data_IF_384520065781
#
_entry.id   IF_384520065781
#
_cell.length_a   1.000
_cell.length_b   1.000
_cell.length_c   1.000
_cell.angle_alpha   90.00
_cell.angle_beta   90.00
_cell.angle_gamma   90.00
#
_symmetry.space_group_name_H-M   'P 1'
#
loop_
_entity.id
_entity.type
_entity.pdbx_description
1 polymer ?
#
# COMPACT_ATOMS: atom_id res chain seq x y z
N UNK A 1 -26.51 10.80 -8.03
CA UNK A 1 -26.69 12.35 -8.17
C UNK A 1 -28.04 12.75 -7.86
N UNK A 2 -29.13 12.82 -9.10
CA UNK A 2 -30.05 12.96 -9.30
C UNK A 2 -31.28 12.36 -8.23
N UNK A 3 -31.16 11.21 -7.46
CA UNK A 3 -31.73 10.66 -6.50
C UNK A 3 -31.40 11.04 -4.95
N UNK A 4 -30.27 12.14 -4.83
CA UNK A 4 -30.14 12.50 -3.75
C UNK A 4 -29.67 11.39 -2.81
N UNK A 5 -28.77 10.17 -3.28
CA UNK A 5 -28.26 8.89 -2.64
C UNK A 5 -26.73 9.65 -2.51
N UNK A 6 -26.02 9.44 -0.82
CA UNK A 6 -24.98 9.81 -0.87
C UNK A 6 -24.07 8.24 -0.75
N UNK A 7 -23.39 8.50 -1.93
CA UNK A 7 -22.74 7.04 -2.31
C UNK A 7 -21.42 8.01 -3.16
N UNK A 8 -20.05 7.79 -2.68
CA UNK A 8 -18.59 7.69 -3.45
C UNK A 8 -17.95 6.98 -4.41
N UNK A 9 -18.01 7.06 -5.60
CA UNK A 9 -17.59 6.58 -6.29
C UNK A 9 -16.30 6.38 -6.85
N UNK A 10 -15.06 6.03 -6.83
CA UNK A 10 -13.72 5.42 -7.17
C UNK A 10 -13.38 5.07 -8.56
N UNK A 11 -12.24 5.63 -9.53
CA UNK A 11 -11.48 5.01 -9.81
C UNK A 11 -9.99 4.76 -9.77
N UNK A 12 -9.42 3.76 -9.93
CA UNK A 12 -7.88 3.52 -9.66
C UNK A 12 -7.33 3.13 -10.69
N UNK A 13 -6.54 3.51 -11.17
CA UNK A 13 -5.07 3.20 -12.60
C UNK A 13 -4.25 2.99 -12.05
N UNK A 14 -3.44 1.11 -12.55
CA UNK A 14 -2.04 1.13 -12.22
C UNK A 14 -1.50 2.04 -13.72
N UNK A 15 -0.36 2.81 -13.07
CA UNK A 15 0.39 3.55 -14.40
C UNK A 15 1.37 2.63 -14.57
N UNK A 16 1.40 2.14 -16.03
CA UNK A 16 2.03 1.30 -16.73
C UNK A 16 2.77 2.09 -18.21
N UNK A 17 3.65 1.87 -18.79
CA UNK A 17 4.28 2.21 -20.25
C UNK A 17 3.25 1.81 -20.97
N UNK A 18 2.63 1.33 -21.60
CA UNK A 18 1.55 1.17 -22.29
C UNK A 18 0.10 1.81 -22.38
N UNK A 19 -0.10 2.32 -21.02
CA UNK A 19 -1.49 3.12 -20.49
C UNK A 19 -1.24 4.64 -20.03
N UNK A 20 0.49 5.14 -19.67
CA UNK A 20 0.40 6.56 -19.45
C UNK A 20 -0.07 7.62 -20.11
N UNK A 21 -0.25 7.30 -21.37
CA UNK A 21 -0.46 8.87 -22.53
C UNK A 21 -2.22 8.88 -22.14
N UNK A 22 -2.70 7.52 -21.62
CA UNK A 22 -4.39 7.57 -21.49
C UNK A 22 -4.87 8.31 -19.97
N UNK A 23 -3.56 8.54 -19.36
CA UNK A 23 -4.42 8.39 -17.77
C UNK A 23 -4.56 9.75 -17.98
N UNK A 24 -4.54 11.11 -17.99
CA UNK A 24 -5.31 12.01 -18.41
C UNK A 24 -6.77 12.37 -18.88
N UNK A 25 -6.68 12.04 -20.06
CA UNK A 25 -7.88 11.50 -20.85
C UNK A 25 -9.13 11.02 -19.89
N UNK A 26 -8.65 9.95 -19.23
CA UNK A 26 -8.86 8.66 -18.51
C UNK A 26 -9.77 9.87 -17.21
N UNK A 27 -8.79 10.48 -16.55
CA UNK A 27 -9.45 12.15 -15.43
C UNK A 27 -10.49 12.69 -15.86
N UNK A 28 -10.74 13.30 -17.44
CA UNK A 28 -11.50 14.11 -17.83
C UNK A 28 -13.19 13.13 -18.03
N UNK A 29 -13.26 12.20 -18.61
CA UNK A 29 -13.78 11.20 -18.65
C UNK A 29 -14.68 11.24 -17.41
N UNK A 30 -13.68 10.48 -16.19
CA UNK A 30 -14.09 10.52 -15.36
C UNK A 30 -14.72 11.30 -14.32
N UNK A 31 -14.29 12.68 -14.78
CA UNK A 31 -14.56 13.65 -13.82
C UNK A 31 -16.43 14.14 -14.48
N UNK A 32 -16.65 13.81 -16.04
CA UNK A 32 -17.60 14.61 -16.59
C UNK A 32 -18.67 13.02 -16.34
N UNK A 33 -18.51 12.17 -15.98
CA UNK A 33 -19.74 10.55 -16.14
C UNK A 33 -19.76 10.78 -14.00
N UNK A 34 -19.07 12.03 -13.60
CA UNK A 34 -19.42 12.19 -12.04
C UNK A 34 -18.91 11.21 -11.08
N UNK A 35 -17.58 10.47 -11.49
CA UNK A 35 -17.10 9.81 -10.62
C UNK A 35 -16.68 11.17 -9.60
N UNK A 36 -16.49 10.95 -8.32
CA UNK A 36 -16.07 11.26 -7.04
C UNK A 36 -14.43 11.70 -7.05
N UNK A 37 -13.40 10.50 -7.17
CA UNK A 37 -11.79 10.50 -7.40
C UNK A 37 -11.12 9.67 -8.13
N UNK A 38 -10.25 9.39 -8.59
CA UNK A 38 -9.30 8.73 -9.38
C UNK A 38 -7.82 8.56 -8.88
N UNK A 39 -7.29 7.28 -8.69
CA UNK A 39 -6.11 7.45 -7.92
C UNK A 39 -5.02 6.63 -8.65
N UNK A 40 -4.40 7.20 -9.28
CA UNK A 40 -3.29 6.78 -10.21
C UNK A 40 -2.31 5.89 -9.24
N UNK A 41 -1.43 4.85 -9.93
CA UNK A 41 -0.36 4.80 -8.83
C UNK A 41 0.43 3.72 -9.34
N UNK A 42 2.13 3.65 -9.07
CA UNK A 42 2.89 3.10 -9.65
C UNK A 42 2.37 1.47 -9.67
N UNK A 43 2.93 0.58 -10.53
CA UNK A 43 3.00 -0.68 -10.25
C UNK A 43 4.02 -0.95 -9.32
N UNK A 44 4.10 -2.08 -8.27
CA UNK A 44 4.77 -2.51 -7.19
C UNK A 44 5.44 -3.96 -7.42
N UNK A 45 6.50 -4.37 -7.43
CA UNK A 45 6.45 -5.53 -8.07
C UNK A 45 6.71 -6.16 -6.85
N UNK A 46 5.65 -7.51 -6.78
CA UNK A 46 5.19 -8.38 -5.41
C UNK A 46 6.99 -9.47 -5.54
N UNK A 47 7.22 -9.74 -4.46
CA UNK A 47 8.52 -10.85 -4.38
C UNK A 47 8.11 -12.22 -5.02
N UNK A 48 7.21 -12.62 -5.37
CA UNK A 48 6.84 -13.86 -5.43
C UNK A 48 5.75 -13.97 -6.22
N UNK A 49 5.81 -12.99 -7.60
CA UNK A 49 5.21 -12.34 -8.98
C UNK A 49 6.17 -13.31 -9.69
N UNK A 50 5.49 -14.31 -11.22
CA UNK A 50 5.71 -14.81 -11.91
C UNK A 50 6.42 -13.49 -12.61
N UNK A 51 6.04 -12.76 -12.97
CA UNK A 51 5.87 -11.67 -14.17
C UNK A 51 7.00 -10.44 -13.34
N UNK A 52 7.98 -10.31 -14.23
CA UNK A 52 8.95 -9.23 -13.52
C UNK A 52 8.69 -8.06 -14.71
N UNK A 53 8.01 -8.14 -15.52
CA UNK A 53 7.97 -7.17 -17.10
C UNK A 53 8.18 -5.50 -16.48
N UNK A 54 7.60 -5.50 -15.10
CA UNK A 54 7.86 -3.57 -14.68
C UNK A 54 8.79 -3.30 -13.61
N UNK A 55 9.56 -3.93 -13.39
CA UNK A 55 10.29 -4.55 -12.02
C UNK A 55 11.38 -2.95 -11.69
N UNK A 56 11.85 -2.86 -13.58
CA UNK A 56 12.77 -1.67 -13.49
C UNK A 56 12.29 -0.63 -14.23
N UNK A 57 10.68 -0.29 -13.78
CA UNK A 57 10.09 0.71 -14.89
C UNK A 57 10.54 2.09 -14.04
N UNK A 58 10.78 2.90 -14.68
CA UNK A 58 10.95 4.15 -14.17
C UNK A 58 9.92 5.37 -14.41
N UNK A 59 9.65 5.80 -13.37
CA UNK A 59 8.53 6.42 -13.55
C UNK A 59 8.79 8.08 -13.22
N UNK A 60 9.92 8.73 -12.82
CA UNK A 60 10.59 10.04 -12.71
C UNK A 60 10.25 10.55 -14.45
N UNK A 61 10.08 10.40 -15.81
CA UNK A 61 9.83 10.76 -16.92
C UNK A 61 8.27 11.43 -16.90
N UNK A 62 7.55 10.35 -15.54
CA UNK A 62 6.28 10.84 -15.56
C UNK A 62 5.59 11.59 -14.24
N UNK A 63 6.55 11.92 -13.76
CA UNK A 63 5.95 12.91 -12.38
C UNK A 63 5.41 14.51 -12.74
N UNK A 64 5.58 14.95 -14.04
CA UNK A 64 4.74 16.32 -14.43
C UNK A 64 3.63 15.44 -15.30
N UNK A 65 3.30 14.15 -15.27
CA UNK A 65 1.66 14.01 -15.53
C UNK A 65 0.75 14.68 -14.14
N UNK A 66 1.58 14.71 -12.59
CA UNK A 66 0.93 14.79 -11.58
C UNK A 66 0.05 16.15 -11.26
N UNK A 67 0.95 17.04 -12.17
CA UNK A 67 0.98 18.61 -12.12
C UNK A 67 -0.21 18.66 -13.20
N UNK A 68 -0.12 17.99 -14.44
CA UNK A 68 -1.45 18.39 -14.86
C UNK A 68 -2.57 17.85 -14.21
N UNK A 69 -2.77 16.62 -13.99
CA UNK A 69 -4.01 15.73 -13.28
C UNK A 69 -4.53 16.89 -11.92
N UNK A 70 -3.55 17.66 -11.21
CA UNK A 70 -4.03 18.11 -9.98
C UNK A 70 -4.70 19.33 -10.83
N UNK A 71 -4.81 19.93 -11.92
CA UNK A 71 -5.24 20.95 -12.90
C UNK A 71 -6.83 20.66 -12.69
N UNK A 72 -7.19 19.47 -13.00
CA UNK A 72 -8.34 18.71 -12.78
C UNK A 72 -9.45 19.04 -11.88
N UNK A 73 -8.63 18.64 -10.23
CA UNK A 73 -9.21 18.59 -9.04
C UNK A 73 -10.64 19.87 -8.66
N UNK A 74 -11.52 19.85 -8.29
CA UNK A 74 -12.57 20.77 -7.98
C UNK A 74 -13.72 20.29 -8.42
N UNK A 75 -15.22 20.88 -8.39
CA UNK A 75 -16.10 20.55 -8.32
C UNK A 75 -16.76 19.13 -8.08
N UNK A 76 -16.40 18.62 -6.87
CA UNK A 76 -16.12 17.94 -6.24
C UNK A 76 -15.67 16.18 -7.07
N UNK A 77 -14.88 16.42 -7.33
CA UNK A 77 -13.68 15.34 -8.74
C UNK A 77 -12.27 15.72 -7.72
N UNK A 78 -11.78 14.63 -7.60
CA UNK A 78 -10.61 14.57 -6.69
C UNK A 78 -9.53 13.58 -7.46
N UNK A 79 -8.36 13.94 -8.04
CA UNK A 79 -7.02 13.05 -8.66
C UNK A 79 -6.27 12.88 -7.63
N UNK A 80 -5.74 11.60 -7.01
CA UNK A 80 -4.94 11.50 -6.59
C UNK A 80 -3.20 10.60 -7.19
N UNK A 81 -2.78 11.71 -7.73
CA UNK A 81 -1.82 10.99 -8.42
C UNK A 81 -0.59 10.57 -7.39
N UNK A 82 -0.01 9.06 -7.08
CA UNK A 82 0.66 8.67 -5.80
C UNK A 82 2.10 9.04 -6.50
N UNK A 83 2.97 9.86 -6.36
CA UNK A 83 3.67 10.38 -7.30
C UNK A 83 5.35 10.42 -5.80
N UNK A 84 4.70 10.13 -4.44
CA UNK A 84 5.62 9.74 -3.75
C UNK A 84 6.10 8.39 -3.89
N UNK A 85 5.06 7.39 -4.15
CA UNK A 85 5.27 5.82 -4.28
C UNK A 85 5.96 5.61 -5.78
N UNK A 86 5.74 6.48 -6.85
CA UNK A 86 6.44 6.79 -8.03
C UNK A 86 8.30 6.79 -7.75
N UNK A 87 8.76 7.77 -6.62
CA UNK A 87 9.73 8.07 -6.06
C UNK A 87 10.73 7.02 -5.60
N UNK A 88 10.04 6.07 -4.99
CA UNK A 88 10.27 5.15 -3.78
C UNK A 88 10.49 3.88 -4.73
N UNK A 89 10.46 4.17 -6.10
CA UNK A 89 10.68 2.86 -6.99
C UNK A 89 12.01 2.60 -7.34
N UNK A 90 12.64 3.49 -6.67
CA UNK A 90 14.39 3.84 -7.68
C UNK A 90 15.36 4.65 -6.56
N UNK A 91 14.12 5.06 -5.31
CA UNK A 91 14.80 5.27 -3.75
C UNK A 91 14.49 4.16 -2.87
N UNK A 92 15.41 3.34 -2.78
CA UNK A 92 14.85 1.86 -1.73
C UNK A 92 15.28 2.35 -0.74
N UNK A 93 15.56 3.21 0.08
CA UNK A 93 15.73 3.08 1.44
C UNK A 93 14.72 3.47 2.50
N UNK A 94 15.02 2.50 3.43
CA UNK A 94 13.16 2.17 4.20
C UNK A 94 13.36 3.43 5.28
N UNK A 95 14.21 3.50 5.45
CA UNK A 95 14.75 4.08 7.22
C UNK A 95 14.13 3.42 8.45
N UNK A 96 14.05 2.01 8.32
CA UNK A 96 13.79 1.11 9.33
C UNK A 96 14.35 0.19 8.72
N UNK A 97 14.84 -1.05 10.06
CA UNK A 97 15.38 -2.19 9.92
C UNK A 97 14.96 -3.29 10.09
N UNK A 98 13.30 -3.21 10.71
CA UNK A 98 12.62 -3.88 11.36
C UNK A 98 11.02 -3.74 10.73
N UNK A 99 9.84 -4.68 10.33
CA UNK A 99 8.49 -4.32 10.09
C UNK A 99 8.12 -4.16 11.80
N UNK A 100 7.60 -2.65 11.80
CA UNK A 100 6.74 -2.37 13.17
C UNK A 100 5.16 -2.64 12.57
N UNK A 101 4.75 -2.42 11.04
CA UNK A 101 3.69 -2.54 11.05
C UNK A 101 2.69 -4.20 11.19
N UNK A 102 3.34 -5.47 10.40
CA UNK A 102 2.55 -6.40 10.47
C UNK A 102 2.36 -6.79 12.28
N UNK A 103 3.77 -6.71 13.17
CA UNK A 103 3.00 -7.01 14.54
C UNK A 103 1.98 -6.14 15.32
N UNK A 104 1.92 -4.51 14.62
CA UNK A 104 0.86 -3.90 15.48
C UNK A 104 -0.42 -3.26 14.77
N UNK A 105 -0.16 -3.20 12.91
CA UNK A 105 -0.93 -2.57 12.30
C UNK A 105 -2.14 -3.20 11.52
N UNK A 106 -1.83 -4.39 10.71
CA UNK A 106 -3.03 -4.56 10.26
C UNK A 106 -2.40 -6.25 9.73
N UNK A 107 -4.07 -7.58 9.78
CA UNK A 107 -3.63 -8.16 9.19
C UNK A 107 -4.76 -8.41 7.71
N UNK A 108 -4.64 -9.39 7.33
CA UNK A 108 -5.70 -9.83 5.92
C UNK A 108 -6.41 -11.01 6.77
N UNK A 109 -7.50 -11.19 6.10
CA UNK A 109 -8.25 -12.52 5.75
C UNK A 109 -8.82 -13.08 4.77
N UNK A 110 -8.07 -14.01 4.25
CA UNK A 110 -8.38 -14.59 2.99
C UNK A 110 -9.74 -15.33 2.30
N UNK A 111 -9.99 -15.59 1.39
CA UNK A 111 -11.48 -16.10 1.24
C UNK A 111 -11.39 -17.11 1.58
N UNK A 112 -10.84 -17.90 2.49
CA UNK A 112 -11.12 -18.89 3.13
C UNK A 112 -11.01 -19.28 4.25
N UNK A 113 -10.93 -17.80 4.70
CA UNK A 113 -11.41 -17.96 6.40
C UNK A 113 -9.75 -17.30 7.06
N UNK A 114 -8.69 -17.65 6.10
CA UNK A 114 -7.03 -17.83 6.83
C UNK A 114 -6.68 -16.67 7.22
N UNK A 115 -6.41 -15.80 8.65
CA UNK A 115 -5.65 -15.00 8.87
C UNK A 115 -4.34 -14.42 8.88
N UNK A 116 -3.65 -13.65 7.86
CA UNK A 116 -2.15 -13.68 7.55
C UNK A 116 -1.92 -12.33 7.79
N UNK A 117 -0.92 -12.53 8.75
CA UNK A 117 0.20 -11.14 9.05
C UNK A 117 0.41 -9.75 7.61
N UNK A 118 0.99 -10.46 6.82
CA UNK A 118 1.42 -9.86 5.47
C UNK A 118 0.99 -10.12 4.30
N UNK A 119 0.75 -9.48 3.57
CA UNK A 119 -0.09 -9.70 2.46
C UNK A 119 1.19 -10.19 1.59
N UNK A 120 2.77 -9.68 1.70
CA UNK A 120 3.81 -9.88 0.76
C UNK A 120 4.03 -11.67 1.14
N UNK A 121 3.66 -11.95 1.99
CA UNK A 121 3.72 -13.77 2.44
C UNK A 121 2.59 -14.07 2.85
N UNK A 122 1.63 -14.35 2.23
CA UNK A 122 0.38 -14.82 1.51
C UNK A 122 0.48 -16.50 1.97
N UNK A 123 -0.10 -17.32 2.11
CA UNK A 123 0.47 -18.60 1.91
C UNK A 123 1.49 -19.31 2.45
N UNK A 124 2.56 -18.62 3.65
CA UNK A 124 3.55 -19.02 4.04
C UNK A 124 2.77 -19.18 5.27
N UNK A 125 3.31 -20.06 5.79
CA UNK A 125 2.74 -20.79 7.52
C UNK A 125 2.96 -19.97 8.22
N UNK A 126 4.33 -19.43 7.90
CA UNK A 126 4.37 -18.66 9.26
C UNK A 126 3.93 -17.19 9.53
N UNK A 127 3.55 -16.78 8.76
CA UNK A 127 2.16 -15.96 8.30
C UNK A 127 0.91 -15.95 8.46
N UNK A 128 0.32 -17.34 9.15
CA UNK A 128 -1.11 -17.76 8.89
C UNK A 128 -0.88 -17.75 10.09
N UNK A 129 -1.97 -17.19 11.03
CA UNK A 129 -2.13 -16.85 11.96
C UNK A 129 -3.28 -18.11 12.63
N UNK A 130 -4.13 -18.84 12.05
CA UNK A 130 -5.39 -19.67 11.92
C UNK A 130 -6.48 -19.32 11.29
N UNK A 131 -7.83 -19.78 11.33
CA UNK A 131 -8.98 -19.39 10.29
C UNK A 131 -9.83 -19.35 10.65
N UNK A 132 -10.68 -18.47 10.79
CA UNK A 132 -12.02 -17.89 11.06
C UNK A 132 -13.29 -18.22 11.21
N UNK A 133 -12.98 -19.15 10.30
CA UNK A 133 -14.09 -20.25 9.91
C UNK A 133 -14.04 -21.36 10.91
N UNK A 134 -13.00 -21.47 12.33
CA UNK A 134 -12.70 -23.26 12.91
C UNK A 134 -12.73 -22.12 14.23
N UNK A 135 -12.12 -20.50 14.60
CA UNK A 135 -12.31 -20.25 15.95
C UNK A 135 -12.73 -18.80 15.93
N UNK A 136 -13.00 -17.72 16.95
CA UNK A 136 -13.04 -16.25 16.60
C UNK A 136 -11.71 -16.15 16.68
N UNK A 137 -11.89 -15.05 15.51
CA UNK A 137 -10.33 -13.51 15.24
C UNK A 137 -10.12 -13.50 16.88
N UNK A 138 -10.35 -13.17 17.71
CA UNK A 138 -9.81 -12.93 19.51
C UNK A 138 -8.52 -13.69 19.61
N UNK A 139 -9.37 -15.43 19.61
CA UNK A 139 -8.40 -16.78 19.67
C UNK A 139 -7.52 -16.49 18.78
N UNK A 140 -7.40 -16.23 17.74
CA UNK A 140 -6.62 -16.19 16.34
C UNK A 140 -5.13 -15.27 16.89
N UNK A 141 -6.16 -14.19 17.05
CA UNK A 141 -5.02 -13.07 17.94
C UNK A 141 -4.31 -13.00 18.51
N UNK A 142 -4.67 -13.81 19.83
CA UNK A 142 -4.15 -14.35 21.35
C UNK A 142 -3.50 -15.51 21.42
N UNK A 143 -3.37 -16.16 19.86
CA UNK A 143 -2.78 -17.29 20.19
C UNK A 143 -1.34 -17.71 19.86
N UNK A 144 -1.07 -18.18 20.53
CA UNK A 144 0.36 -18.57 20.14
C UNK A 144 1.58 -18.58 18.83
N UNK A 145 0.46 -19.18 17.67
CA UNK A 145 0.85 -19.21 16.59
C UNK A 145 1.25 -17.37 16.25
N UNK A 146 0.27 -16.55 16.66
CA UNK A 146 0.49 -15.52 15.92
C UNK A 146 1.62 -14.70 17.01
N UNK A 147 1.77 -14.90 18.55
CA UNK A 147 2.98 -14.71 19.04
C UNK A 147 4.30 -15.00 18.49
N UNK A 148 4.05 -15.92 18.21
CA UNK A 148 5.48 -16.70 17.42
C UNK A 148 6.12 -16.06 16.18
N UNK A 149 4.58 -15.46 15.57
CA UNK A 149 5.11 -14.82 14.45
C UNK A 149 5.33 -13.25 14.80
N UNK A 150 5.21 -12.70 15.63
CA UNK A 150 5.41 -11.51 16.34
C UNK A 150 6.71 -11.31 16.46
N UNK A 151 7.56 -12.32 17.60
CA UNK A 151 8.62 -12.69 17.57
C UNK A 151 9.58 -12.31 16.54
N UNK A 152 9.19 -13.10 15.58
CA UNK A 152 9.84 -13.58 13.86
C UNK A 152 10.26 -12.28 13.58
N UNK A 153 9.26 -11.54 13.49
CA UNK A 153 8.81 -10.17 12.70
C UNK A 153 9.57 -9.55 13.35
N UNK A 154 9.67 -9.02 14.55
CA UNK A 154 10.45 -8.64 15.33
C UNK A 154 12.11 -8.62 15.10
N UNK A 155 12.31 -10.16 15.76
CA UNK A 155 14.17 -10.11 15.55
C UNK A 155 14.49 -10.92 14.89
N UNK A 156 13.90 -11.51 13.32
CA UNK A 156 14.40 -12.61 12.14
C UNK A 156 14.11 -12.38 11.49
N UNK A 157 12.90 -11.40 10.92
CA UNK A 157 12.88 -10.76 9.71
C UNK A 157 13.45 -9.75 8.90
N UNK A 158 14.47 -10.28 7.75
CA UNK A 158 14.61 -9.20 7.03
C UNK A 158 13.86 -8.29 6.00
N UNK A 159 14.22 -7.05 6.65
CA UNK A 159 13.41 -6.06 5.82
C UNK A 159 13.92 -5.81 4.44
N UNK A 160 15.25 -5.85 4.55
CA UNK A 160 16.01 -5.88 2.52
C UNK A 160 15.22 -6.70 2.32
N UNK A 161 15.19 -7.85 2.18
CA UNK A 161 14.10 -9.07 1.25
C UNK A 161 12.93 -8.03 0.90
N UNK A 162 12.13 -7.45 1.48
CA UNK A 162 10.55 -7.36 1.22
C UNK A 162 10.80 -6.47 -0.12
N UNK A 163 9.68 -6.36 -0.62
CA UNK A 163 9.47 -5.48 -2.10
C UNK A 163 9.48 -4.14 -1.50
N UNK A 164 10.29 -3.16 -2.53
CA UNK A 164 10.06 -1.79 -2.37
C UNK A 164 8.66 -1.25 -2.55
N UNK A 165 8.47 -0.10 -2.11
CA UNK A 165 7.05 0.56 -2.51
C UNK A 165 6.10 -0.31 -1.44
N UNK A 166 6.46 -0.67 -0.44
CA UNK A 166 5.59 -1.47 0.17
C UNK A 166 4.24 -0.58 1.19
N UNK A 167 2.95 -1.03 0.49
CA UNK A 167 2.11 -0.68 1.41
C UNK A 167 2.46 0.17 2.91
N UNK A 168 2.72 -0.70 3.71
CA UNK A 168 3.25 -0.85 4.69
C UNK A 168 4.48 0.34 5.44
N UNK A 169 5.02 0.58 4.37
CA UNK A 169 6.15 1.38 4.31
C UNK A 169 6.28 2.88 5.23
N UNK A 170 5.63 2.99 4.74
CA UNK A 170 4.86 4.85 5.48
C UNK A 170 4.60 4.40 6.85
N UNK A 171 3.75 3.38 7.38
CA UNK A 171 3.41 3.48 8.73
C UNK A 171 4.77 2.55 9.45
N UNK A 172 5.38 2.04 8.86
CA UNK A 172 6.91 1.17 9.37
C UNK A 172 7.31 2.81 9.50
N UNK A 173 8.12 3.46 8.39
CA UNK A 173 8.91 4.86 9.09
C UNK A 173 8.12 5.43 10.22
N UNK A 174 6.81 5.94 10.14
CA UNK A 174 6.05 6.40 11.42
C UNK A 174 6.65 5.71 12.79
N UNK A 175 6.03 4.13 12.55
CA UNK A 175 6.24 3.26 14.01
C UNK A 175 7.67 3.49 14.42
N UNK A 176 8.73 3.64 13.27
CA UNK A 176 10.10 2.99 13.57
C UNK A 176 10.93 4.45 14.24
N UNK A 177 10.35 5.49 13.78
CA UNK A 177 10.71 7.00 14.39
C UNK A 177 10.05 7.42 15.69
N UNK A 178 8.60 6.71 16.25
CA UNK A 178 8.01 6.88 17.16
C UNK A 178 8.87 5.55 18.24
N UNK A 179 9.37 4.80 17.85
CA UNK A 179 10.46 3.76 18.85
C UNK A 179 11.88 4.42 18.83
N UNK A 180 12.50 5.22 17.70
CA UNK A 180 13.82 5.58 17.80
C UNK A 180 13.70 7.35 17.35
N UNK A 181 13.23 8.23 18.62
CA UNK A 181 12.60 9.36 18.36
C UNK A 181 14.46 10.36 18.74
N UNK A 182 14.23 10.95 18.12
CA UNK A 182 15.49 11.86 17.48
C UNK A 182 15.31 12.84 18.26
N UNK A 183 16.33 14.08 18.81
CA UNK A 183 16.39 15.40 19.74
C UNK A 183 15.45 16.60 19.31
N UNK A 184 14.76 16.84 20.01
CA UNK A 184 13.88 17.83 19.28
C UNK A 184 12.43 17.19 18.14
N UNK A 185 12.27 16.05 18.76
CA UNK A 185 11.05 15.66 17.44
C UNK A 185 9.48 16.08 18.24
N UNK A 186 9.87 16.55 19.35
CA UNK A 186 8.33 17.08 19.56
C UNK A 186 8.92 19.18 19.69
N UNK A 187 9.27 19.65 18.84
CA UNK A 187 9.31 20.58 18.40
C UNK A 187 9.13 21.03 17.46
N UNK A 188 7.47 20.84 16.70
CA UNK A 188 7.36 21.44 15.31
C UNK A 188 7.13 22.78 15.41
#
# INVERSE_FOLDING_TARGET
>A
RERGFECTIGAQMLLLPENAAEAYDQAVRLKEIGVDYYVIKPHTQPLYSKTRLYEDFDYEQLLDLGEKLEELNGDGFNVVFRARGMKKTFQPERGYDRCSATPFFWSYIMSDGCVYGCLNYLLNEKFNYGNINETGFMDIWHSEKRRENFEYVRSHLDVSGCRVSCRMDEINQYLWRLSHPEDHDNFI
#
